data_IF_942177734231
#
_entry.id   IF_942177734231
#
_cell.length_a   1.000
_cell.length_b   1.000
_cell.length_c   1.000
_cell.angle_alpha   90.00
_cell.angle_beta   90.00
_cell.angle_gamma   90.00
#
_symmetry.space_group_name_H-M   'P 1'
#
loop_
_entity.id
_entity.type
_entity.pdbx_description
1 polymer ?
#
# COMPACT_ATOMS: atom_id res chain seq x y z
N UNK A 1 43.65 18.71 9.71
CA UNK A 1 43.07 18.09 8.62
C UNK A 1 44.49 17.00 8.38
N UNK A 2 45.51 16.83 8.85
CA UNK A 2 46.43 16.03 8.96
C UNK A 2 46.04 14.73 9.57
N UNK A 3 45.53 14.55 10.68
CA UNK A 3 44.81 13.69 11.67
C UNK A 3 43.81 12.43 11.04
N UNK A 4 42.91 13.34 9.99
CA UNK A 4 41.70 12.93 9.45
C UNK A 4 41.90 11.81 8.84
N UNK A 5 43.04 12.66 7.25
CA UNK A 5 43.81 11.57 6.42
C UNK A 5 44.41 10.26 6.51
N UNK A 6 45.40 10.54 8.16
CA UNK A 6 46.00 9.21 8.69
C UNK A 6 44.97 8.15 8.98
N UNK A 7 43.66 8.39 9.70
CA UNK A 7 42.44 7.76 10.16
C UNK A 7 41.75 7.08 8.63
N UNK A 8 41.97 7.33 8.00
CA UNK A 8 41.12 6.62 6.42
C UNK A 8 42.43 5.96 5.73
N UNK A 9 43.73 5.95 5.79
CA UNK A 9 44.90 5.29 5.84
C UNK A 9 45.04 3.74 6.23
N UNK A 10 44.20 3.81 7.18
CA UNK A 10 44.57 2.36 8.95
C UNK A 10 43.19 2.06 8.63
N UNK A 11 41.86 2.43 8.19
CA UNK A 11 40.47 1.76 8.36
C UNK A 11 40.70 0.44 7.11
N UNK A 12 40.66 -0.62 7.91
CA UNK A 12 39.27 -1.87 7.13
C UNK A 12 38.62 -1.84 5.93
N UNK A 13 38.76 -2.26 4.83
CA UNK A 13 37.52 -2.18 3.63
C UNK A 13 36.44 -2.23 4.54
N UNK A 14 36.07 -3.32 5.32
CA UNK A 14 34.85 -3.27 6.11
C UNK A 14 33.90 -1.61 6.89
N UNK A 15 35.43 -1.20 7.73
CA UNK A 15 34.84 0.25 8.14
C UNK A 15 34.70 0.87 7.09
N UNK A 16 35.39 1.07 5.88
CA UNK A 16 35.09 1.90 4.64
C UNK A 16 33.55 1.79 3.96
N UNK A 17 33.23 0.87 3.97
CA UNK A 17 32.10 -0.08 3.59
C UNK A 17 31.09 0.45 3.99
N UNK A 18 31.12 0.49 5.72
CA UNK A 18 30.21 0.66 6.67
C UNK A 18 30.13 2.44 6.64
N UNK A 19 31.02 3.31 6.79
CA UNK A 19 31.01 4.64 6.78
C UNK A 19 30.38 4.98 5.54
N UNK A 20 30.59 4.33 4.48
CA UNK A 20 30.03 4.45 3.04
C UNK A 20 28.27 4.74 3.10
N UNK A 21 27.65 3.03 3.61
CA UNK A 21 26.55 2.54 3.21
C UNK A 21 25.86 3.75 4.46
N UNK A 22 26.29 3.93 5.66
CA UNK A 22 25.73 4.70 6.80
C UNK A 22 25.79 6.50 6.68
N UNK A 23 26.33 6.78 5.21
CA UNK A 23 26.62 8.20 5.11
C UNK A 23 25.06 9.03 5.17
N UNK A 24 24.99 10.25 5.62
CA UNK A 24 24.03 10.82 5.37
C UNK A 24 24.20 12.07 4.57
N UNK A 25 25.69 11.83 3.87
CA UNK A 25 25.70 12.76 2.22
C UNK A 25 26.01 12.12 1.03
N UNK A 26 24.79 11.20 1.48
CA UNK A 26 24.67 10.33 0.07
C UNK A 26 23.56 10.88 -0.59
N UNK A 27 23.14 11.27 -1.65
CA UNK A 27 22.18 11.91 -2.40
C UNK A 27 20.95 10.94 -2.25
N UNK A 28 20.62 9.50 -2.14
CA UNK A 28 19.85 8.67 -1.39
C UNK A 28 20.18 7.66 -0.31
N UNK A 29 19.88 8.21 0.84
CA UNK A 29 20.45 7.02 2.16
C UNK A 29 19.90 5.54 1.79
N UNK A 30 21.24 4.87 2.35
CA UNK A 30 21.13 3.83 1.98
C UNK A 30 20.94 2.59 2.99
N UNK A 31 21.59 2.79 4.20
CA UNK A 31 21.98 2.06 5.11
C UNK A 31 22.02 0.12 5.20
N UNK A 32 21.27 -0.12 6.44
CA UNK A 32 21.57 -1.50 6.53
C UNK A 32 19.91 -1.94 5.65
N UNK A 33 19.24 -1.21 6.30
CA UNK A 33 17.87 -1.64 5.05
C UNK A 33 18.04 -1.53 3.91
N UNK A 34 18.34 -0.15 3.24
CA UNK A 34 18.35 -0.08 1.57
C UNK A 34 19.70 -1.00 1.18
N UNK A 35 20.28 -1.47 1.99
CA UNK A 35 20.75 -2.92 0.74
C UNK A 35 20.15 -3.39 0.61
N UNK A 36 19.08 -4.23 1.05
CA UNK A 36 17.82 -5.23 0.89
C UNK A 36 17.04 -4.79 -0.25
N UNK A 37 16.30 -3.36 0.53
CA UNK A 37 15.32 -2.73 -0.43
C UNK A 37 15.80 -2.41 -1.80
N UNK A 38 16.96 -1.84 -2.11
CA UNK A 38 16.93 -1.08 -3.39
C UNK A 38 17.28 -2.94 -4.22
N UNK A 39 17.57 -3.95 -4.23
CA UNK A 39 17.73 -5.26 -4.87
C UNK A 39 16.34 -5.82 -5.05
N UNK A 40 15.73 -5.86 -4.15
CA UNK A 40 14.18 -6.29 -4.01
C UNK A 40 13.36 -5.68 -4.66
N UNK A 41 13.39 -4.12 -4.47
CA UNK A 41 12.29 -3.14 -5.80
C UNK A 41 12.75 -3.20 -6.36
N UNK A 42 13.97 -3.10 -7.21
CA UNK A 42 14.20 -3.38 -8.57
C UNK A 42 14.10 -4.19 -9.15
N UNK A 43 14.52 -5.68 -8.73
CA UNK A 43 13.68 -6.68 -9.02
C UNK A 43 12.27 -7.04 -9.57
N UNK A 44 11.67 -6.62 -8.05
CA UNK A 44 10.16 -6.27 -8.62
C UNK A 44 10.13 -5.66 -9.69
N UNK A 45 9.79 -3.99 -9.80
CA UNK A 45 10.30 -3.17 -10.57
C UNK A 45 10.31 -3.81 -12.06
N UNK A 46 11.71 -4.15 -12.13
CA UNK A 46 12.11 -4.93 -13.28
C UNK A 46 10.96 -5.77 -14.19
N UNK A 47 10.78 -6.43 -13.19
CA UNK A 47 9.72 -8.32 -13.57
C UNK A 47 8.56 -7.72 -13.81
N UNK A 48 8.10 -6.77 -13.17
CA UNK A 48 7.12 -5.89 -13.17
C UNK A 48 6.98 -5.30 -14.63
N UNK A 49 8.13 -4.80 -15.20
CA UNK A 49 7.56 -4.11 -16.02
C UNK A 49 7.49 -4.87 -17.45
N UNK A 50 8.25 -5.97 -17.56
CA UNK A 50 8.71 -6.63 -18.71
C UNK A 50 7.48 -7.81 -18.60
N UNK A 51 6.63 -8.18 -17.32
CA UNK A 51 5.51 -9.13 -17.40
C UNK A 51 4.59 -8.09 -18.01
N UNK A 52 4.10 -7.36 -17.54
CA UNK A 52 2.87 -6.22 -18.17
C UNK A 52 3.29 -6.00 -19.65
N UNK A 53 4.11 -5.66 -20.19
CA UNK A 53 4.32 -5.68 -21.69
C UNK A 53 3.99 -6.93 -22.67
N UNK A 54 4.89 -8.14 -21.73
CA UNK A 54 4.99 -9.24 -22.77
C UNK A 54 4.71 -10.47 -22.04
N UNK A 55 4.37 -10.16 -21.18
CA UNK A 55 4.11 -11.61 -20.11
C UNK A 55 2.82 -12.73 -21.11
N UNK A 56 2.85 -13.70 -20.85
CA UNK A 56 1.95 -14.95 -21.59
C UNK A 56 0.79 -15.00 -20.64
N UNK A 57 0.12 -15.88 -22.03
CA UNK A 57 -1.50 -15.56 -21.34
C UNK A 57 -1.28 -16.73 -20.08
N UNK A 58 -1.87 -16.50 -18.99
CA UNK A 58 -1.65 -16.90 -17.79
C UNK A 58 -3.06 -18.32 -17.75
N UNK A 59 -3.02 -19.37 -17.08
CA UNK A 59 -4.11 -20.27 -16.45
C UNK A 59 -4.08 -20.05 -15.27
N UNK A 60 -4.54 -18.91 -14.52
CA UNK A 60 -5.14 -18.49 -13.01
C UNK A 60 -5.82 -19.67 -12.55
N UNK A 61 -6.86 -20.00 -13.02
CA UNK A 61 -7.70 -21.15 -12.14
C UNK A 61 -7.19 -22.64 -12.31
N UNK A 62 -6.21 -22.84 -13.20
CA UNK A 62 -6.05 -24.12 -12.98
C UNK A 62 -6.71 -24.98 -14.14
N UNK A 63 -7.65 -24.64 -15.38
CA UNK A 63 -8.40 -25.04 -15.44
C UNK A 63 -8.24 -25.54 -17.17
N UNK A 64 -6.79 -24.49 -17.38
CA UNK A 64 -6.44 -24.31 -18.66
C UNK A 64 -7.46 -23.59 -20.06
N UNK A 65 -7.46 -22.41 -19.27
CA UNK A 65 -8.24 -21.52 -20.03
C UNK A 65 -7.12 -20.28 -19.38
N UNK A 66 -6.12 -19.98 -20.58
CA UNK A 66 -4.97 -18.93 -20.55
C UNK A 66 -5.91 -17.65 -20.58
N UNK A 67 -5.57 -16.67 -19.80
CA UNK A 67 -6.21 -15.44 -19.54
C UNK A 67 -4.78 -14.27 -20.04
N UNK A 68 -5.56 -13.28 -21.00
CA UNK A 68 -4.49 -12.64 -21.32
C UNK A 68 -4.43 -11.06 -20.51
N UNK A 69 -3.10 -10.99 -20.03
CA UNK A 69 -2.55 -10.00 -18.96
C UNK A 69 -1.83 -8.90 -19.55
N UNK A 70 -0.80 -9.29 -20.85
CA UNK A 70 0.18 -8.55 -21.45
C UNK A 70 -0.48 -7.31 -22.36
N UNK A 71 0.46 -6.75 -22.62
CA UNK A 71 0.04 -5.45 -23.64
C UNK A 71 0.30 -5.76 -25.30
N UNK A 72 1.48 -6.63 -25.40
CA UNK A 72 1.50 -7.42 -26.77
C UNK A 72 0.56 -8.21 -27.17
N UNK A 73 -0.10 -8.73 -26.05
CA UNK A 73 -1.52 -9.23 -26.29
C UNK A 73 -2.95 -8.67 -26.47
N UNK A 74 -2.56 -7.55 -27.14
CA UNK A 74 -4.15 -6.50 -26.81
C UNK A 74 -4.93 -6.45 -25.55
N UNK A 75 -3.65 -5.92 -24.58
CA UNK A 75 -4.28 -5.48 -23.78
C UNK A 75 -3.78 -3.68 -23.61
N UNK A 76 -4.84 -2.84 -22.91
CA UNK A 76 -4.67 -1.03 -22.48
C UNK A 76 -3.94 -1.39 -21.41
N UNK A 77 -3.90 -0.25 -20.83
CA UNK A 77 -3.35 0.32 -19.61
C UNK A 77 -4.16 0.02 -18.62
N UNK A 78 -5.54 0.01 -19.01
CA UNK A 78 -6.52 -0.14 -17.98
C UNK A 78 -7.00 -1.91 -17.69
N UNK A 79 -7.18 -2.43 -18.90
CA UNK A 79 -7.47 -3.91 -18.81
C UNK A 79 -6.29 -4.86 -18.82
N UNK A 80 -5.13 -4.74 -18.75
CA UNK A 80 -3.95 -5.29 -18.70
C UNK A 80 -3.64 -6.16 -17.51
N UNK A 81 -3.32 -6.99 -16.90
CA UNK A 81 -2.82 -7.23 -15.74
C UNK A 81 -1.31 -8.53 -15.82
N UNK A 82 -0.67 -8.17 -14.60
CA UNK A 82 -0.17 -9.21 -13.99
C UNK A 82 -0.78 -10.47 -13.32
N UNK A 83 -1.11 -11.59 -14.35
CA UNK A 83 -2.45 -12.36 -13.78
C UNK A 83 -2.02 -13.11 -12.49
N UNK A 84 -2.52 -13.18 -11.09
CA UNK A 84 -2.22 -14.00 -10.33
C UNK A 84 -1.45 -15.42 -10.38
N UNK A 85 -0.90 -16.29 -9.66
CA UNK A 85 -0.07 -17.57 -10.15
C UNK A 85 -1.57 -18.95 -10.02
N UNK A 86 -1.11 -19.54 -10.81
CA UNK A 86 -2.06 -20.70 -11.10
C UNK A 86 -2.75 -21.33 -9.68
N UNK A 87 -3.83 -21.65 -9.82
CA UNK A 87 -4.22 -22.21 -8.47
C UNK A 87 -4.14 -23.65 -8.62
N UNK A 88 -3.64 -24.33 -9.64
CA UNK A 88 -2.75 -25.77 -9.06
C UNK A 88 -1.24 -25.59 -8.50
N UNK A 89 -0.70 -24.43 -8.70
CA UNK A 89 -0.17 -24.06 -7.61
C UNK A 89 -0.20 -24.23 -5.92
N UNK A 90 -1.19 -23.46 -6.30
CA UNK A 90 -2.04 -23.07 -4.44
C UNK A 90 -0.84 -21.79 -3.58
N UNK A 91 -0.45 -22.33 -2.88
CA UNK A 91 0.85 -21.66 -2.07
C UNK A 91 1.77 -22.25 -2.14
N UNK A 92 2.42 -23.21 -3.14
CA UNK A 92 3.37 -24.06 -2.87
C UNK A 92 4.50 -22.89 -3.88
N UNK A 93 5.99 -22.57 -3.45
CA UNK A 93 6.28 -21.47 -3.26
C UNK A 93 7.40 -22.00 -4.92
N UNK A 94 6.67 -21.07 -5.76
CA UNK A 94 7.10 -21.25 -7.06
C UNK A 94 8.15 -20.79 -7.84
N UNK A 95 9.55 -20.60 -7.21
CA UNK A 95 10.57 -20.16 -8.19
C UNK A 95 11.07 -20.60 -9.55
N UNK A 96 11.71 -19.74 -10.20
CA UNK A 96 12.25 -20.47 -11.76
C UNK A 96 12.80 -21.47 -11.60
N UNK A 97 13.64 -21.56 -10.46
CA UNK A 97 14.22 -23.35 -10.58
C UNK A 97 13.71 -24.24 -10.25
N UNK A 98 12.76 -23.91 -9.62
CA UNK A 98 11.92 -25.16 -9.87
C UNK A 98 10.73 -25.63 -10.84
N UNK A 99 11.21 -25.26 -12.24
CA UNK A 99 10.73 -25.83 -13.90
C UNK A 99 11.56 -26.12 -14.72
N UNK A 100 11.04 -27.04 -15.06
CA UNK A 100 12.00 -27.50 -16.35
C UNK A 100 12.31 -26.36 -17.33
N UNK A 101 11.15 -25.92 -17.74
CA UNK A 101 11.06 -24.73 -18.80
C UNK A 101 10.93 -23.12 -18.51
N UNK A 102 11.21 -22.43 -18.73
CA UNK A 102 10.93 -21.04 -18.42
C UNK A 102 9.66 -20.25 -19.12
N UNK A 103 9.30 -20.86 -19.66
CA UNK A 103 7.64 -21.03 -20.75
C UNK A 103 6.71 -21.69 -19.10
N UNK A 104 6.96 -22.55 -19.02
CA UNK A 104 6.12 -22.94 -17.49
C UNK A 104 5.94 -22.45 -16.58
N UNK A 105 7.22 -21.59 -16.13
CA UNK A 105 7.21 -20.91 -15.37
C UNK A 105 5.90 -19.56 -15.78
N UNK A 106 6.19 -18.85 -17.07
CA UNK A 106 5.28 -17.99 -17.37
C UNK A 106 4.06 -18.33 -17.47
N UNK A 107 3.99 -19.28 -18.00
CA UNK A 107 1.89 -19.85 -18.31
C UNK A 107 1.60 -20.49 -16.97
N UNK A 108 2.20 -20.75 -16.02
CA UNK A 108 1.62 -20.70 -14.61
C UNK A 108 1.40 -19.19 -13.97
N UNK A 109 1.86 -18.21 -14.18
CA UNK A 109 2.77 -16.62 -13.57
C UNK A 109 3.28 -16.76 -12.22
N UNK A 110 4.48 -17.79 -12.36
CA UNK A 110 5.59 -17.12 -11.44
C UNK A 110 5.88 -15.77 -11.48
N UNK A 111 5.92 -14.95 -12.51
CA UNK A 111 6.19 -13.36 -12.40
C UNK A 111 5.67 -12.84 -11.38
N UNK A 112 4.07 -12.96 -10.80
CA UNK A 112 3.41 -12.66 -9.92
C UNK A 112 3.80 -12.71 -8.66
N UNK A 113 4.38 -13.88 -8.04
CA UNK A 113 5.12 -14.26 -6.76
C UNK A 113 6.08 -13.84 -6.74
N UNK A 114 6.83 -14.17 -7.74
CA UNK A 114 7.95 -13.24 -7.62
C UNK A 114 8.00 -11.43 -7.15
N UNK A 115 7.53 -11.05 -8.11
CA UNK A 115 7.01 -9.65 -7.70
C UNK A 115 6.91 -9.44 -6.48
N UNK A 116 5.27 -9.70 -6.07
CA UNK A 116 4.46 -9.75 -4.85
C UNK A 116 5.94 -10.17 -3.48
N UNK A 117 6.62 -10.91 -3.34
CA UNK A 117 7.16 -11.21 -2.52
C UNK A 117 8.90 -10.14 -2.54
N UNK A 118 8.96 -9.99 -3.64
CA UNK A 118 10.40 -8.77 -3.43
C UNK A 118 9.51 -7.57 -3.47
N UNK A 119 8.66 -7.80 -3.47
CA UNK A 119 7.79 -5.79 -3.58
C UNK A 119 7.45 -6.09 -1.88
N UNK A 120 6.96 -6.68 -1.30
CA UNK A 120 6.61 -6.75 -0.01
C UNK A 120 7.82 -6.54 0.87
N UNK A 121 9.05 -7.73 0.44
CA UNK A 121 10.39 -7.46 1.18
C UNK A 121 11.07 -5.72 1.11
N UNK A 122 10.77 -5.26 0.32
CA UNK A 122 11.22 -4.06 -0.48
C UNK A 122 10.57 -3.39 0.45
N UNK A 123 9.39 -3.03 0.52
CA UNK A 123 8.64 -2.28 1.34
C UNK A 123 8.32 -2.28 2.85
N UNK A 124 8.83 -3.08 3.51
CA UNK A 124 9.12 -3.48 4.71
C UNK A 124 10.63 -3.07 5.17
N UNK A 125 11.45 -3.09 4.04
CA UNK A 125 12.95 -2.34 4.24
C UNK A 125 12.72 -1.21 4.05
N UNK A 126 11.76 -0.38 3.29
CA UNK A 126 11.36 0.81 2.95
C UNK A 126 11.31 1.51 4.13
N UNK A 127 10.36 0.94 4.92
CA UNK A 127 9.66 1.26 6.38
C UNK A 127 10.89 1.52 7.16
N UNK A 128 11.66 -0.06 7.36
CA UNK A 128 13.14 0.09 7.93
C UNK A 128 14.32 1.61 7.57
N UNK A 129 14.30 2.08 6.26
CA UNK A 129 15.02 3.04 5.67
C UNK A 129 14.44 4.06 6.49
N UNK A 130 12.96 4.50 6.77
CA UNK A 130 12.51 5.33 7.33
C UNK A 130 12.79 5.55 8.62
N UNK A 131 12.50 4.73 9.51
CA UNK A 131 12.77 4.90 10.97
C UNK A 131 14.49 4.66 11.49
N UNK A 132 15.59 4.11 10.01
CA UNK A 132 16.82 4.67 10.29
C UNK A 132 17.69 5.63 9.90
N UNK A 133 16.88 6.11 8.69
CA UNK A 133 17.35 7.83 8.91
C UNK A 133 16.79 8.53 9.87
N UNK A 134 15.43 8.42 10.22
CA UNK A 134 14.97 9.29 11.45
C UNK A 134 15.61 9.46 12.78
N UNK A 135 16.52 7.93 13.10
CA UNK A 135 16.95 8.08 14.33
C UNK A 135 18.42 8.82 14.03
N UNK A 136 19.12 8.46 12.49
CA UNK A 136 20.44 9.40 12.24
C UNK A 136 20.65 10.85 12.46
N UNK A 137 18.82 11.70 12.16
CA UNK A 137 19.12 12.36 12.11
C UNK A 137 18.65 13.65 13.42
N UNK A 138 18.20 12.33 14.61
CA UNK A 138 17.73 12.67 15.78
C UNK A 138 16.39 13.42 15.32
N UNK A 139 15.27 13.01 14.56
CA UNK A 139 14.38 13.08 14.30
C UNK A 139 13.32 12.41 15.34
N UNK A 140 12.03 12.76 15.46
CA UNK A 140 11.33 11.35 15.99
C UNK A 140 10.60 10.45 15.20
N UNK A 141 10.73 8.77 15.41
CA UNK A 141 10.64 7.99 14.67
C UNK A 141 9.26 7.32 14.10
N UNK A 142 8.28 8.46 14.19
CA UNK A 142 6.78 7.91 14.06
C UNK A 142 6.28 7.87 12.49
N UNK A 143 6.81 8.40 11.70
CA UNK A 143 7.25 8.06 10.09
C UNK A 143 6.78 6.87 9.91
N UNK A 144 7.64 6.14 10.15
CA UNK A 144 7.59 4.79 9.70
C UNK A 144 6.41 4.42 10.27
N UNK A 145 5.58 4.17 11.74
CA UNK A 145 4.58 4.04 12.04
C UNK A 145 3.28 4.58 11.43
N UNK A 146 3.18 5.71 10.53
CA UNK A 146 1.89 6.59 9.81
C UNK A 146 2.36 5.64 8.23
N UNK A 147 3.71 5.23 7.93
CA UNK A 147 3.84 4.44 6.51
C UNK A 147 3.09 2.61 7.19
N UNK A 148 3.50 1.72 8.02
CA UNK A 148 2.76 1.03 8.40
C UNK A 148 1.68 0.75 7.76
N UNK A 149 0.41 1.35 7.98
CA UNK A 149 -0.92 1.32 7.23
C UNK A 149 -0.58 0.58 5.99
N UNK A 150 -0.22 1.22 5.47
CA UNK A 150 -0.06 1.25 3.89
C UNK A 150 0.52 -0.29 3.45
N UNK A 151 1.77 -0.72 4.44
CA UNK A 151 2.53 -2.15 4.56
C UNK A 151 1.75 -3.00 4.50
N UNK A 152 0.74 -2.73 5.74
CA UNK A 152 -0.27 -3.32 6.04
C UNK A 152 -0.97 -3.81 5.29
N UNK A 153 -1.89 -2.70 4.84
CA UNK A 153 -2.94 -3.18 3.70
C UNK A 153 -2.06 -4.36 2.35
N UNK A 154 -1.32 -3.54 1.94
CA UNK A 154 -0.33 -4.63 0.78
C UNK A 154 -0.17 -5.75 1.08
N UNK A 155 0.35 -5.94 2.50
CA UNK A 155 0.44 -7.39 2.85
C UNK A 155 -0.96 -8.36 3.38
N UNK A 156 -2.20 -7.71 3.65
CA UNK A 156 -2.96 -7.93 3.78
C UNK A 156 -3.60 -9.06 2.63
N UNK A 157 -3.60 -8.16 1.06
CA UNK A 157 -4.12 -8.14 -0.15
C UNK A 157 -3.42 -9.19 -0.75
N UNK A 158 -2.12 -9.40 -0.89
CA UNK A 158 -1.00 -9.99 -1.27
C UNK A 158 -0.78 -10.84 -0.79
N UNK A 159 -1.13 -11.04 0.70
CA UNK A 159 -0.41 -12.64 1.04
C UNK A 159 -1.22 -13.31 1.96
N UNK A 160 -1.94 -12.48 3.02
CA UNK A 160 -2.62 -12.92 4.25
C UNK A 160 -4.33 -13.52 3.23
N UNK A 161 -4.66 -12.67 2.73
CA UNK A 161 -6.20 -13.29 2.25
C UNK A 161 -5.58 -14.40 1.14
N UNK A 162 -4.51 -14.46 0.48
CA UNK A 162 -3.66 -15.43 -0.51
C UNK A 162 -3.67 -16.91 0.37
N UNK A 163 -3.08 -16.75 1.49
CA UNK A 163 -2.75 -18.00 2.75
C UNK A 163 -4.01 -18.24 3.17
N UNK A 164 -5.21 -17.22 3.86
CA UNK A 164 -6.53 -17.18 4.66
C UNK A 164 -7.61 -18.23 2.90
N UNK A 165 -7.36 -17.70 1.73
CA UNK A 165 -7.99 -18.60 0.60
C UNK A 165 -6.97 -19.96 0.37
N UNK A 166 -6.11 -20.35 0.56
CA UNK A 166 -5.51 -21.91 0.50
C UNK A 166 -4.65 -21.51 -1.43
N UNK A 167 -4.31 -20.53 -1.82
CA UNK A 167 -3.91 -20.36 -3.29
C UNK A 167 -3.59 -18.59 -3.27
N UNK A 168 -2.60 -18.18 -3.99
CA UNK A 168 -2.17 -16.85 -4.63
C UNK A 168 -2.91 -17.30 -5.63
N UNK A 169 -3.97 -17.74 -6.22
CA UNK A 169 -4.59 -17.22 -7.45
C UNK A 169 -5.52 -15.95 -7.00
N UNK A 170 -6.00 -16.20 -5.46
CA UNK A 170 -6.94 -15.32 -4.75
C UNK A 170 -6.66 -14.29 -4.49
N UNK A 171 -5.23 -13.96 -5.10
CA UNK A 171 -4.57 -12.81 -4.97
C UNK A 171 -4.48 -11.51 -5.49
N UNK A 172 -4.99 -9.90 -5.19
CA UNK A 172 -5.02 -9.30 -5.87
C UNK A 172 -4.07 -9.56 -7.10
N UNK A 173 -4.87 -8.96 -8.44
CA UNK A 173 -4.00 -9.08 -9.42
C UNK A 173 -3.40 -7.97 -9.43
N UNK A 174 -2.36 -7.48 -10.25
CA UNK A 174 -1.65 -6.40 -10.12
C UNK A 174 -1.92 -5.00 -11.70
N UNK A 175 -3.03 -5.30 -11.74
CA UNK A 175 -3.54 -3.56 -12.31
C UNK A 175 -4.76 -3.24 -11.89
N UNK A 176 -5.68 -2.39 -12.49
CA UNK A 176 -6.48 -1.81 -12.37
C UNK A 176 -7.97 -2.50 -12.78
N UNK A 177 -8.21 -3.27 -13.85
CA UNK A 177 -9.31 -4.05 -14.45
C UNK A 177 -9.25 -5.04 -13.15
N UNK A 178 -8.26 -5.99 -13.01
CA UNK A 178 -8.11 -6.73 -12.02
C UNK A 178 -8.24 -6.35 -10.29
N UNK A 179 -7.79 -5.03 -9.81
CA UNK A 179 -8.35 -4.23 -8.51
C UNK A 179 -9.49 -4.95 -8.78
N UNK A 180 -10.71 -4.48 -9.84
CA UNK A 180 -12.44 -4.16 -9.80
C UNK A 180 -12.71 -6.07 -9.90
N UNK A 181 -12.06 -6.55 -10.38
CA UNK A 181 -12.45 -8.09 -10.37
C UNK A 181 -11.99 -8.62 -9.04
N UNK A 182 -10.97 -8.56 -8.49
CA UNK A 182 -10.71 -8.65 -6.76
C UNK A 182 -12.02 -8.25 -5.73
N UNK A 183 -12.01 -6.50 -6.10
CA UNK A 183 -12.95 -5.95 -5.22
C UNK A 183 -14.23 -6.45 -5.12
N UNK A 184 -15.06 -6.99 -6.50
CA UNK A 184 -16.45 -7.60 -6.77
C UNK A 184 -16.59 -8.61 -6.00
N UNK A 185 -15.74 -9.83 -6.53
CA UNK A 185 -15.88 -11.49 -5.37
C UNK A 185 -15.30 -11.32 -4.31
N UNK A 186 -14.12 -10.16 -3.60
CA UNK A 186 -14.19 -10.03 -2.74
C UNK A 186 -15.28 -9.52 -1.60
N UNK A 187 -16.09 -8.54 -2.53
CA UNK A 187 -17.43 -8.47 -1.89
C UNK A 187 -18.87 -9.46 -1.90
N UNK A 188 -18.47 -10.12 -3.15
CA UNK A 188 -19.64 -11.06 -3.07
C UNK A 188 -19.07 -12.11 -1.86
N UNK A 189 -18.24 -12.89 -2.10
CA UNK A 189 -17.83 -13.73 -0.60
C UNK A 189 -17.96 -13.82 0.68
N UNK A 190 -17.26 -12.05 1.16
CA UNK A 190 -17.11 -11.81 2.55
C UNK A 190 -18.28 -10.79 2.45
N UNK A 191 -18.75 -10.39 1.66
CA UNK A 191 -19.75 -9.38 1.69
C UNK A 191 -19.34 -7.80 2.65
N UNK A 192 -17.93 -7.41 2.23
CA UNK A 192 -17.09 -6.26 2.46
C UNK A 192 -17.60 -4.90 3.34
N UNK A 193 -18.59 -4.75 2.45
CA UNK A 193 -19.53 -2.94 2.46
C UNK A 193 -20.07 -3.45 4.38
N UNK A 194 -20.75 -4.51 4.52
CA UNK A 194 -21.26 -4.29 5.59
C UNK A 194 -20.26 -4.61 6.60
N UNK A 195 -18.81 -4.97 6.60
CA UNK A 195 -17.65 -5.17 7.52
C UNK A 195 -17.69 -4.42 8.20
N UNK A 196 -17.76 -4.23 9.65
CA UNK A 196 -17.64 -2.43 10.53
C UNK A 196 -16.02 -2.18 10.13
N UNK A 197 -14.53 -2.96 9.71
CA UNK A 197 -13.61 -2.68 9.53
C UNK A 197 -13.55 -1.64 8.11
N UNK A 198 -14.11 -2.51 7.21
CA UNK A 198 -14.33 -1.85 5.82
C UNK A 198 -14.87 -0.37 6.07
N UNK A 199 -15.89 -0.08 6.68
CA UNK A 199 -16.76 1.60 7.02
C UNK A 199 -16.01 1.90 7.88
N UNK A 200 -15.09 1.77 8.61
CA UNK A 200 -13.96 2.61 9.51
C UNK A 200 -13.08 2.81 8.02
N UNK A 201 -12.07 1.83 7.28
CA UNK A 201 -11.21 2.41 6.58
C UNK A 201 -11.98 3.72 5.47
N UNK A 202 -12.98 3.24 5.10
CA UNK A 202 -13.77 4.36 4.15
C UNK A 202 -13.70 5.58 5.04
N UNK A 203 -14.00 6.08 6.12
CA UNK A 203 -14.61 6.54 7.26
C UNK A 203 -12.76 7.79 7.23
N UNK A 204 -11.52 6.67 7.51
CA UNK A 204 -10.44 6.84 7.70
C UNK A 204 -9.90 7.65 6.48
N UNK A 205 -10.79 7.05 5.06
CA UNK A 205 -9.94 7.95 3.39
C UNK A 205 -10.69 8.94 3.31
N UNK A 206 -12.01 9.09 3.71
CA UNK A 206 -12.59 10.45 3.40
C UNK A 206 -12.66 11.42 4.63
N UNK A 207 -12.61 11.01 5.60
CA UNK A 207 -12.26 12.13 6.51
C UNK A 207 -10.69 12.98 6.05
N UNK A 208 -9.99 11.86 5.77
CA UNK A 208 -8.53 12.52 5.61
C UNK A 208 -8.37 13.04 4.34
N UNK A 209 -9.07 12.74 3.35
CA UNK A 209 -9.42 13.95 2.23
C UNK A 209 -10.35 14.72 2.42
N UNK A 210 -11.05 15.33 3.53
CA UNK A 210 -11.59 16.11 3.86
C UNK A 210 -10.69 17.05 4.44
N UNK A 211 -9.71 16.52 5.54
CA UNK A 211 -9.30 17.24 6.80
C UNK A 211 -8.16 17.24 5.88
N UNK A 212 -7.11 16.85 4.79
CA UNK A 212 -6.63 17.36 3.90
C UNK A 212 -6.95 18.61 3.45
N UNK A 213 -7.81 18.68 2.57
CA UNK A 213 -8.65 20.13 1.74
C UNK A 213 -8.76 20.99 2.60
N UNK A 214 -9.37 20.64 4.19
CA UNK A 214 -9.20 22.24 5.06
C UNK A 214 -8.33 22.29 5.59
N UNK A 215 -7.21 21.61 6.32
CA UNK A 215 -6.07 22.03 6.57
C UNK A 215 -5.55 22.61 5.53
N UNK A 216 -5.07 21.93 4.26
CA UNK A 216 -4.45 23.20 2.67
C UNK A 216 -4.93 24.74 2.93
N UNK A 217 -6.95 24.64 3.21
CA UNK A 217 -7.34 25.83 2.47
C UNK A 217 -7.39 26.73 3.72
N UNK A 218 -7.56 26.27 4.95
CA UNK A 218 -7.60 27.34 6.49
C UNK A 218 -5.67 27.89 6.42
N UNK A 219 -4.85 27.41 6.08
CA UNK A 219 -3.30 27.42 5.90
C UNK A 219 -3.54 28.55 5.05
N UNK A 220 -3.55 28.03 3.61
CA UNK A 220 -3.83 29.41 2.37
C UNK A 220 -4.63 30.78 2.80
N UNK A 221 -5.44 30.36 3.26
CA UNK A 221 -6.68 32.25 3.44
C UNK A 221 -5.70 32.27 4.49
N UNK A 222 -4.78 32.59 5.08
CA UNK A 222 -4.45 33.10 6.05
C UNK A 222 -3.12 33.30 6.37
N UNK A 223 -1.95 32.75 5.00
CA UNK A 223 -0.85 33.77 4.98
C UNK A 223 -0.82 35.01 5.10
N UNK A 224 0.60 35.42 5.59
CA UNK A 224 1.24 36.93 5.96
C UNK A 224 1.05 36.97 4.48
N UNK A 225 1.00 38.26 4.43
CA UNK A 225 1.35 39.05 3.01
C UNK A 225 2.75 39.66 2.72
N UNK A 226 3.76 38.41 1.58
CA UNK A 226 5.08 39.10 1.50
C UNK A 226 5.01 39.91 0.30
N UNK A 227 4.37 39.55 -0.53
CA UNK A 227 4.31 39.84 -1.73
C UNK A 227 3.66 40.67 -2.64
N UNK A 228 4.14 40.71 -3.67
CA UNK A 228 2.79 41.90 -4.16
C UNK A 228 1.75 41.08 -5.33
N UNK A 229 0.87 41.93 -5.87
CA UNK A 229 0.19 41.27 -6.61
C UNK A 229 0.32 40.94 -7.84
N UNK A 230 1.71 41.04 -8.48
CA UNK A 230 2.08 40.72 -9.67
C UNK A 230 3.13 39.46 -9.33
N UNK A 231 3.42 39.06 -8.16
CA UNK A 231 3.95 38.04 -8.04
C UNK A 231 3.72 36.96 -7.08
N UNK A 232 3.97 35.57 -7.31
CA UNK A 232 3.31 34.20 -7.18
C UNK A 232 3.14 34.70 -5.18
N UNK A 233 2.54 33.83 -4.57
CA UNK A 233 2.22 34.14 -3.00
C UNK A 233 3.37 33.25 -2.57
N UNK A 234 3.87 32.23 -3.19
CA UNK A 234 4.77 30.93 -2.46
C UNK A 234 6.34 31.36 -2.64
N UNK A 235 6.33 32.49 -3.30
CA UNK A 235 7.65 33.52 -3.00
C UNK A 235 7.70 34.27 -2.02
N UNK A 236 6.48 34.36 -0.99
CA UNK A 236 6.83 34.94 0.00
C UNK A 236 7.33 33.89 1.33
N UNK A 237 7.73 32.74 0.95
CA UNK A 237 7.82 32.05 2.02
C UNK A 237 9.47 31.13 1.49
N UNK A 238 10.75 31.71 2.33
CA UNK A 238 12.11 31.65 2.32
C UNK A 238 12.23 29.96 2.95
N UNK A 239 12.88 29.41 2.39
CA UNK A 239 13.40 28.02 3.16
C UNK A 239 14.00 28.07 4.40
N UNK A 240 13.94 27.84 5.27
CA UNK A 240 14.78 27.07 6.84
C UNK A 240 14.27 28.45 7.06
N UNK A 241 13.52 29.67 7.08
CA UNK A 241 12.77 30.70 7.89
C UNK A 241 12.54 30.69 8.96
N UNK A 242 12.59 31.19 10.28
CA UNK A 242 11.97 30.91 11.59
C UNK A 242 11.16 31.46 11.80
N UNK A 243 10.25 32.18 11.69
CA UNK A 243 8.80 32.92 11.57
C UNK A 243 7.94 31.76 10.90
N UNK A 244 6.27 31.19 11.36
CA UNK A 244 5.45 31.11 10.49
C UNK A 244 5.09 31.78 9.56
N UNK A 245 4.78 31.15 8.44
CA UNK A 245 4.26 31.89 7.00
C UNK A 245 2.67 31.88 7.05
N UNK A 246 1.94 31.80 8.16
CA UNK A 246 0.15 32.00 8.24
C UNK A 246 0.14 32.47 9.45
N UNK A 247 -1.16 33.22 9.62
CA UNK A 247 -1.56 33.22 11.02
C UNK A 247 -2.13 32.37 11.40
N UNK A 248 -2.47 30.93 12.59
CA UNK A 248 -3.05 30.30 13.24
C UNK A 248 -4.69 31.25 13.94
N UNK A 249 -3.80 32.16 14.50
CA UNK A 249 -5.04 32.85 15.07
C UNK A 249 -5.98 33.29 14.32
N UNK A 250 -5.82 33.66 13.43
CA UNK A 250 -6.72 33.99 12.17
C UNK A 250 -7.65 32.83 11.61
N UNK A 251 -6.94 32.01 11.30
CA UNK A 251 -7.74 30.08 11.05
C UNK A 251 -8.38 29.50 11.47
N UNK A 252 -8.11 29.69 12.76
CA UNK A 252 -8.84 28.87 14.49
C UNK A 252 -9.86 30.37 14.72
N UNK A 253 -10.15 31.64 14.56
CA UNK A 253 -11.12 32.17 14.83
C UNK A 253 -12.07 32.28 13.72
N UNK A 254 -11.48 32.08 12.58
CA UNK A 254 -12.21 31.86 11.14
C UNK A 254 -13.32 30.61 11.27
N UNK A 255 -11.95 29.58 11.75
CA UNK A 255 -12.92 27.88 11.78
C UNK A 255 -14.08 28.18 12.83
N UNK A 256 -13.63 28.13 13.91
CA UNK A 256 -14.43 28.10 15.04
C UNK A 256 -15.71 28.93 14.85
N UNK A 257 -16.00 30.07 14.08
CA UNK A 257 -16.81 30.84 13.78
C UNK A 257 -17.60 30.19 13.19
N UNK A 258 -16.68 29.28 11.90
CA UNK A 258 -17.72 28.38 11.14
C UNK A 258 -18.57 27.19 11.41
N UNK A 259 -18.07 26.32 12.41
CA UNK A 259 -18.70 25.31 13.09
C UNK A 259 -19.04 25.74 14.87
N UNK A 260 -18.35 25.94 15.81
CA UNK A 260 -18.07 26.12 17.14
C UNK A 260 -16.48 25.86 17.28
N UNK A 261 -16.77 27.29 18.59
CA UNK A 261 -15.65 27.90 18.90
C UNK A 261 -14.65 26.65 19.45
N UNK A 262 -15.04 25.52 20.30
CA UNK A 262 -14.48 24.45 20.85
C UNK A 262 -14.18 23.55 20.21
N UNK A 263 -14.26 23.57 18.89
CA UNK A 263 -14.28 22.30 17.81
C UNK A 263 -13.23 22.44 16.52
N UNK A 264 -12.34 23.92 17.02
CA UNK A 264 -11.28 24.20 16.36
C UNK A 264 -9.62 24.03 16.98
N UNK A 265 -8.97 23.51 16.60
CA UNK A 265 -7.42 23.15 17.09
C UNK A 265 -6.63 25.26 16.96
N UNK A 266 -6.53 24.97 18.20
CA UNK A 266 -5.57 26.01 18.30
C UNK A 266 -4.37 25.64 18.75
N UNK A 267 -3.98 24.65 18.60
CA UNK A 267 -2.09 24.11 18.98
C UNK A 267 -2.25 23.39 17.98
N UNK A 268 -1.07 23.54 17.28
CA UNK A 268 -0.68 23.58 15.50
C UNK A 268 0.13 21.86 15.83
N UNK A 269 0.18 21.61 17.04
CA UNK A 269 0.87 20.09 17.01
C UNK A 269 -0.46 18.56 18.07
N UNK A 270 -1.35 19.74 18.44
CA UNK A 270 -2.35 18.85 18.34
C UNK A 270 -3.12 18.33 17.09
N UNK A 271 -3.25 19.60 16.24
CA UNK A 271 -3.63 19.59 15.01
C UNK A 271 -3.17 18.85 14.11
N UNK A 272 -1.91 18.73 13.70
CA UNK A 272 -0.85 17.92 13.11
C UNK A 272 -0.99 16.43 13.49
N UNK A 273 -1.07 15.91 14.66
CA UNK A 273 -1.09 14.77 15.52
C UNK A 273 -2.79 13.89 15.25
N UNK A 274 -3.61 14.63 14.86
CA UNK A 274 -5.13 14.47 14.77
C UNK A 274 -5.12 14.12 13.21
N UNK A 275 -4.27 15.51 12.53
CA UNK A 275 -4.52 14.55 11.11
C UNK A 275 -3.44 13.04 10.96
N UNK A 276 -2.26 13.00 11.36
CA UNK A 276 -2.02 11.92 11.08
C UNK A 276 -2.31 10.36 11.54
N UNK A 277 -3.48 11.05 12.66
CA UNK A 277 -3.73 9.56 13.62
C UNK A 277 -5.39 8.98 12.78
N UNK A 278 -6.06 10.22 12.24
CA UNK A 278 -7.07 9.77 11.95
C UNK A 278 -7.38 8.64 10.66
N UNK A 279 -6.21 8.72 10.30
CA UNK A 279 -5.95 7.47 8.77
C UNK A 279 -5.81 6.57 9.85
N UNK A 280 -5.13 6.41 11.34
CA UNK A 280 -4.49 5.29 11.96
C UNK A 280 -5.40 4.38 12.96
N UNK A 281 -6.02 5.36 13.46
CA UNK A 281 -7.22 4.75 14.65
C UNK A 281 -8.60 3.43 14.09
N UNK A 282 -8.67 2.59 14.92
CA UNK A 282 -9.97 1.61 14.69
C UNK A 282 -10.38 1.56 16.33
N UNK A 283 -11.34 1.71 16.53
CA UNK A 283 -12.47 1.77 17.73
C UNK A 283 -13.04 -0.03 16.93
N UNK A 284 -13.28 -0.66 18.31
CA UNK A 284 -14.64 -2.06 17.77
C UNK A 284 -15.42 -2.05 18.78
N UNK A 285 -16.60 -1.83 18.11
CA UNK A 285 -18.22 -2.12 18.67
C UNK A 285 -19.22 -2.08 17.67
N UNK A 286 -19.15 -3.62 17.06
CA UNK A 286 -20.53 -3.92 16.21
C UNK A 286 -21.52 -4.36 17.07
N UNK A 287 -22.51 -3.30 16.78
CA UNK A 287 -24.30 -4.03 16.70
C UNK A 287 -24.40 -3.57 15.29
N UNK A 288 -25.61 -4.52 15.13
CA UNK A 288 -26.67 -4.45 13.86
C UNK A 288 -27.62 -5.12 14.33
N UNK A 289 -28.61 -3.94 13.16
CA UNK A 289 -30.14 -4.01 13.25
C UNK A 289 -30.38 -3.94 12.15
N UNK A 290 -31.32 -5.00 11.57
CA UNK A 290 -31.64 -5.54 9.87
C UNK A 290 -32.51 -4.20 9.54
N UNK A 291 -31.94 -3.77 8.11
CA UNK A 291 -32.82 -3.22 7.06
C UNK A 291 -32.22 -3.30 5.58
N UNK A 292 -32.18 -2.65 4.82
CA UNK A 292 -31.83 -2.36 3.16
C UNK A 292 -30.35 -3.38 2.73
N UNK A 293 -30.25 -4.32 3.51
CA UNK A 293 -29.41 -5.69 3.57
C UNK A 293 -29.75 -6.86 2.64
N UNK A 294 -31.43 -6.61 2.32
CA UNK A 294 -32.04 -7.75 1.20
C UNK A 294 -31.52 -7.19 -0.19
N UNK A 295 -31.62 -6.10 -0.46
CA UNK A 295 -31.24 -5.79 -1.85
C UNK A 295 -29.78 -5.77 -2.17
N UNK A 296 -28.83 -5.80 -1.18
CA UNK A 296 -27.11 -5.85 -0.91
C UNK A 296 -26.61 -7.39 -0.90
N UNK A 297 -27.86 -8.69 -0.71
CA UNK A 297 -27.49 -9.83 -0.83
C UNK A 297 -27.63 -10.37 -2.24
N UNK A 298 -29.05 -9.39 -2.79
CA UNK A 298 -29.20 -10.28 -3.89
C UNK A 298 -28.48 -9.30 -4.96
N UNK A 299 -27.76 -8.53 -5.08
CA UNK A 299 -26.38 -7.61 -5.63
C UNK A 299 -25.24 -9.25 -5.56
N UNK A 300 -24.83 -9.66 -4.38
CA UNK A 300 -24.34 -10.35 -4.34
C UNK A 300 -24.27 -11.93 -4.62
N UNK A 301 -25.59 -12.02 -5.03
CA UNK A 301 -26.07 -13.74 -5.72
C UNK A 301 -25.58 -13.88 -7.49
N UNK A 302 -25.83 -12.63 -7.90
CA UNK A 302 -25.42 -11.98 -9.09
C UNK A 302 -24.50 -11.96 -9.37
N UNK A 303 -23.32 -11.58 -8.82
CA UNK A 303 -21.74 -12.07 -8.54
C UNK A 303 -21.29 -13.37 -8.16
N UNK A 304 -21.35 -13.99 -7.27
CA UNK A 304 -21.45 -15.17 -7.04
C UNK A 304 -21.86 -16.04 -7.81
N UNK A 305 -22.96 -15.92 -8.78
CA UNK A 305 -23.07 -17.15 -9.70
C UNK A 305 -22.71 -16.74 -11.10
N UNK A 306 -21.75 -15.74 -11.38
CA UNK A 306 -21.36 -15.34 -12.47
C UNK A 306 -19.36 -15.44 -12.53
N UNK A 307 -19.21 -15.31 -11.13
CA UNK A 307 -17.56 -15.68 -10.83
C UNK A 307 -17.40 -17.12 -11.46
N UNK A 308 -15.78 -16.83 -12.10
CA UNK A 308 -15.33 -18.11 -12.14
C UNK A 308 -16.01 -19.00 -12.91
N UNK A 309 -17.04 -19.03 -13.88
CA UNK A 309 -18.23 -19.73 -14.34
C UNK A 309 -17.95 -20.86 -14.78
N UNK A 310 -16.32 -21.70 -14.95
CA UNK A 310 -16.19 -22.60 -15.53
C UNK A 310 -15.69 -23.18 -14.50
N UNK A 311 -15.02 -22.79 -13.16
CA UNK A 311 -14.02 -23.36 -12.11
C UNK A 311 -14.53 -24.38 -11.32
N UNK A 312 -16.33 -24.07 -10.92
CA UNK A 312 -16.85 -24.99 -9.59
C UNK A 312 -17.67 -25.99 -10.65
N UNK A 313 -17.33 -26.75 -9.51
CA UNK A 313 -17.97 -28.51 -9.69
C UNK A 313 -19.27 -28.76 -8.71
N UNK A 314 -19.31 -28.16 -7.86
CA UNK A 314 -19.75 -28.21 -6.62
C UNK A 314 -20.91 -27.00 -6.52
N UNK A 315 -22.09 -27.53 -5.83
CA UNK A 315 -23.17 -26.54 -5.37
C UNK A 315 -22.75 -25.52 -4.58
N UNK A 316 -21.55 -25.92 -3.35
CA UNK A 316 -21.19 -24.68 -2.23
C UNK A 316 -19.30 -24.18 -2.80
N UNK A 317 -19.26 -22.99 -2.80
CA UNK A 317 -18.14 -22.83 -2.82
C UNK A 317 -17.27 -22.81 -1.21
N UNK A 318 -16.10 -23.28 -1.31
CA UNK A 318 -15.74 -23.73 -0.16
C UNK A 318 -14.06 -23.59 -0.50
N UNK A 319 -13.16 -22.92 0.17
CA UNK A 319 -11.87 -22.64 0.08
C UNK A 319 -11.17 -22.78 1.52
N UNK A 320 -11.39 -23.29 2.77
CA UNK A 320 -10.92 -23.32 3.64
C UNK A 320 -11.56 -24.76 4.41
N UNK A 321 -10.75 -25.52 4.65
CA UNK A 321 -10.55 -26.56 6.10
C UNK A 321 -11.81 -26.00 7.06
N UNK A 322 -13.24 -26.52 7.07
CA UNK A 322 -13.41 -26.60 8.47
C UNK A 322 -12.92 -26.97 9.38
N UNK A 323 -12.90 -25.99 10.44
CA UNK A 323 -11.96 -26.47 11.81
C UNK A 323 -13.38 -27.51 12.93
N UNK A 324 -12.60 -28.38 12.52
CA UNK A 324 -13.24 -29.77 13.13
C UNK A 324 -13.86 -29.37 14.75
N UNK A 325 -15.18 -29.02 14.90
CA UNK A 325 -16.04 -29.11 16.19
C UNK A 325 -15.75 -30.08 17.00
N UNK A 326 -14.67 -30.08 17.74
CA UNK A 326 -14.48 -31.40 18.65
C UNK A 326 -15.64 -31.04 20.08
N UNK A 327 -16.64 -31.14 19.48
CA UNK A 327 -17.70 -30.95 20.39
C UNK A 327 -18.11 -32.84 20.73
N UNK A 328 -17.10 -33.54 21.63
CA UNK A 328 -17.15 -35.06 22.06
C UNK A 328 -16.84 -34.76 23.41
#
# INVERSE_FOLDING_TARGET
>A
MTAILERHKNESLRGHLCNWTTSTENHLYIKWFGVLMIRTLLAATSVFIIAFIAALPVDIDGIREPTLGSLLYENHIISGAIIPTSETIGLHFYPIWEVAYVYEWLYNDGPYEQIVLHFLLGVSCYMGCEWELSFLLGMRPWITVAYSASVAAATIVFLIYPIGQGSFSNGMPLEISGTFNFMIVFQDEHNILMHSFHMLGVTGVFGGSLFTAMHGSLVTSSLIRETIKNEYANEGYSFSQEQETYNIVAAHGYFGRLIFQYDSFNNSHSLHLFLAAWTVVVDSQGRVINTWINIINHANLGMEVMHESNAHNFPIDLAAIEALSTNG
#
